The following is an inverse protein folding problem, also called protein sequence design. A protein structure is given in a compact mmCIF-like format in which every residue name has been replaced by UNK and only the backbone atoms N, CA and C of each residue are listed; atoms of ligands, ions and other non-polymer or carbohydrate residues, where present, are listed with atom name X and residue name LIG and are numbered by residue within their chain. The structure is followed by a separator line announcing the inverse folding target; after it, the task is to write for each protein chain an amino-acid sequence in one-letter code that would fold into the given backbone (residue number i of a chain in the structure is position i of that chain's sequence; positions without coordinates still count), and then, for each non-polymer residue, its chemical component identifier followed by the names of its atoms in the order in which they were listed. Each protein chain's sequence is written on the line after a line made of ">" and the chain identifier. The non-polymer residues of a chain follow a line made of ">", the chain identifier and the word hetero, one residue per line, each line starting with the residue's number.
data_IF_924294625237
#
_entry.id   IF_924294625237
#
_cell.length_a   1.000
_cell.length_b   1.000
_cell.length_c   1.000
_cell.angle_alpha   90.00
_cell.angle_beta   90.00
_cell.angle_gamma   90.00
#
_symmetry.space_group_name_H-M   'P 1'
#
loop_
_entity.id
_entity.type
_entity.pdbx_description
1 polymer ?
#
# COMPACT_ATOMS: atom_id res chain seq x y z
N UNK A 1 3.78 -2.36 -23.72
CA UNK A 1 3.41 -1.91 -24.74
C UNK A 1 4.01 -0.90 -25.98
N UNK A 2 4.32 -1.31 -27.14
CA UNK A 2 5.43 -0.67 -28.09
C UNK A 2 4.78 0.81 -28.20
N UNK A 3 3.02 1.03 -28.82
CA UNK A 3 2.66 2.32 -28.51
C UNK A 3 1.32 2.31 -27.99
N UNK A 4 0.86 3.69 -27.58
CA UNK A 4 -0.03 4.03 -26.40
C UNK A 4 -1.49 3.29 -27.21
N UNK A 5 -2.61 2.65 -27.04
CA UNK A 5 -3.73 1.88 -27.60
C UNK A 5 -4.31 3.52 -28.09
N UNK A 6 -5.09 2.89 -28.67
CA UNK A 6 -6.13 4.20 -30.12
C UNK A 6 -6.97 4.24 -28.75
N UNK A 7 -7.74 3.71 -28.13
CA UNK A 7 -8.67 3.76 -26.70
C UNK A 7 -8.39 5.03 -25.80
N UNK A 8 -6.86 5.17 -25.49
CA UNK A 8 -6.52 5.86 -24.54
C UNK A 8 -5.36 6.81 -25.34
N UNK A 9 -6.12 8.17 -25.90
CA UNK A 9 -5.62 9.27 -26.25
C UNK A 9 -4.90 10.03 -25.76
N UNK A 10 -5.64 10.59 -24.05
CA UNK A 10 -5.16 10.81 -23.27
C UNK A 10 -3.53 10.54 -22.53
N UNK A 11 -3.19 9.42 -22.98
CA UNK A 11 -2.27 8.68 -22.54
C UNK A 11 -0.82 9.11 -23.51
N UNK A 12 -0.97 9.75 -24.99
CA UNK A 12 -0.21 9.90 -25.61
C UNK A 12 0.77 10.90 -25.62
N UNK A 13 0.37 12.29 -24.66
CA UNK A 13 1.39 12.84 -24.56
C UNK A 13 2.41 12.97 -23.61
N UNK A 14 2.12 11.71 -22.65
CA UNK A 14 3.01 11.37 -21.53
C UNK A 14 4.38 9.65 -22.66
N UNK A 15 5.08 10.36 -21.71
CA UNK A 15 6.34 9.38 -22.28
C UNK A 15 6.49 8.10 -21.76
N UNK A 16 6.55 7.28 -22.87
CA UNK A 16 6.07 5.98 -23.64
C UNK A 16 6.67 4.77 -21.90
N UNK A 17 8.14 5.23 -21.85
CA UNK A 17 8.69 4.44 -20.97
C UNK A 17 8.10 4.93 -19.37
N UNK A 18 7.18 5.87 -18.80
CA UNK A 18 6.86 6.44 -17.75
C UNK A 18 5.29 5.28 -17.85
N UNK A 19 4.76 5.40 -19.02
CA UNK A 19 3.52 4.54 -18.93
C UNK A 19 3.51 3.47 -18.97
N UNK A 20 5.04 2.76 -19.46
CA UNK A 20 5.09 0.86 -19.24
C UNK A 20 5.73 0.98 -17.54
N UNK A 21 6.25 1.68 -16.78
CA UNK A 21 6.73 1.59 -15.51
C UNK A 21 5.46 1.95 -14.61
N UNK A 22 4.58 2.48 -15.26
CA UNK A 22 3.38 2.27 -14.23
C UNK A 22 2.60 1.95 -14.63
N UNK A 23 2.27 0.80 -15.68
CA UNK A 23 1.23 -0.38 -16.10
C UNK A 23 2.11 -1.39 -15.18
N UNK A 24 3.30 -1.26 -15.16
CA UNK A 24 4.20 -2.74 -13.92
C UNK A 24 3.86 -2.43 -12.92
N UNK A 25 3.65 -1.03 -12.45
CA UNK A 25 3.52 -1.01 -11.15
C UNK A 25 1.86 -0.74 -10.39
N UNK A 26 1.45 -0.56 -11.22
CA UNK A 26 0.27 -0.78 -10.76
C UNK A 26 -0.73 -1.77 -11.46
N UNK A 27 -0.19 -3.16 -12.41
CA UNK A 27 -0.28 -4.58 -12.04
C UNK A 27 -0.07 -5.25 -11.17
N UNK A 28 1.51 -4.86 -10.92
CA UNK A 28 2.10 -5.17 -9.48
C UNK A 28 1.08 -5.09 -8.18
N UNK A 29 0.78 -4.28 -8.42
CA UNK A 29 -0.04 -3.17 -6.94
C UNK A 29 -1.67 -3.82 -7.05
N UNK A 30 -2.25 -3.91 -8.21
CA UNK A 30 -3.40 -4.49 -8.43
C UNK A 30 -3.33 -6.10 -8.18
N UNK A 31 -2.47 -6.95 -8.47
CA UNK A 31 -1.95 -8.18 -8.05
C UNK A 31 -1.96 -8.53 -6.81
N UNK A 32 -1.36 -7.45 -5.96
CA UNK A 32 -1.43 -7.43 -4.38
C UNK A 32 -2.53 -7.19 -3.52
N UNK A 33 -3.12 -5.91 -3.92
CA UNK A 33 -4.46 -6.25 -3.12
C UNK A 33 -5.52 -6.54 -4.42
N UNK A 34 -5.61 -7.31 -4.90
CA UNK A 34 -6.56 -8.23 -5.33
C UNK A 34 -6.73 -9.84 -5.02
N UNK A 35 -5.23 -9.74 -5.01
CA UNK A 35 -5.03 -11.17 -3.88
C UNK A 35 -5.22 -11.20 -2.47
N UNK A 36 -4.38 -9.81 -2.16
CA UNK A 36 -5.13 -9.70 -0.65
C UNK A 36 -6.76 -9.61 -0.30
N UNK A 37 -7.85 -9.00 -0.76
CA UNK A 37 -8.55 -9.00 -0.83
C UNK A 37 -9.79 -10.41 -0.92
N UNK A 38 -8.74 -11.09 -1.68
CA UNK A 38 -9.47 -12.60 -2.19
C UNK A 38 -8.74 -13.64 -0.84
N UNK A 39 -7.99 -13.77 -0.32
CA UNK A 39 -7.37 -14.10 0.45
C UNK A 39 -7.24 -14.23 2.12
N UNK A 40 -8.60 -13.73 2.03
CA UNK A 40 -9.28 -14.86 3.53
C UNK A 40 -10.50 -15.48 3.04
N UNK A 41 -9.82 -16.96 3.24
CA UNK A 41 -10.67 -18.05 3.03
C UNK A 41 -11.28 -17.82 4.04
N UNK A 42 -12.31 -17.89 4.08
CA UNK A 42 -14.18 -17.66 4.99
C UNK A 42 -13.87 -18.91 6.03
N UNK A 43 -12.81 -19.79 6.05
CA UNK A 43 -12.89 -21.05 6.90
C UNK A 43 -11.17 -21.35 6.42
N UNK A 44 -10.32 -21.37 7.78
CA UNK A 44 -8.82 -22.21 7.62
C UNK A 44 -8.85 -23.41 7.37
N UNK A 45 -8.00 -23.91 6.73
CA UNK A 45 -7.36 -25.61 6.75
C UNK A 45 -8.12 -25.65 7.84
N UNK A 46 -8.55 -27.21 7.72
CA UNK A 46 -8.70 -28.43 8.35
C UNK A 46 -7.45 -28.86 8.77
N UNK A 47 -6.59 -28.14 9.65
CA UNK A 47 -5.24 -28.92 10.38
C UNK A 47 -5.29 -30.45 10.55
N UNK A 48 -5.27 -31.57 9.42
CA UNK A 48 -4.97 -32.55 9.68
C UNK A 48 -4.05 -33.21 10.73
N UNK A 49 -4.46 -33.00 11.85
CA UNK A 49 -3.39 -33.32 13.13
C UNK A 49 -3.47 -33.07 14.25
N UNK A 50 -5.31 -33.78 14.59
CA UNK A 50 -5.72 -34.46 16.56
C UNK A 50 -6.01 -33.75 17.49
N UNK A 51 -6.01 -33.80 18.36
CA UNK A 51 -7.42 -34.87 18.91
C UNK A 51 -8.14 -34.17 20.03
N UNK A 52 -9.18 -34.13 19.90
CA UNK A 52 -10.96 -34.18 20.36
C UNK A 52 -10.73 -33.71 21.89
N UNK A 53 -11.53 -32.34 21.98
CA UNK A 53 -12.23 -32.13 23.68
C UNK A 53 -12.98 -31.34 23.42
N UNK A 54 -14.15 -31.03 23.44
CA UNK A 54 -15.82 -30.27 23.93
C UNK A 54 -16.43 -30.32 22.46
N UNK A 55 -17.15 -30.94 22.80
CA UNK A 55 -18.19 -31.51 21.59
C UNK A 55 -19.39 -30.18 21.98
N UNK A 56 -19.82 -29.48 21.45
CA UNK A 56 -21.28 -28.74 21.30
C UNK A 56 -22.14 -30.15 21.07
N UNK A 57 -22.97 -30.31 21.93
CA UNK A 57 -24.34 -31.41 21.71
C UNK A 57 -25.36 -31.08 20.83
N UNK A 58 -25.25 -31.35 19.32
CA UNK A 58 -26.65 -31.05 19.06
C UNK A 58 -26.32 -30.79 17.13
N UNK A 59 -25.40 -31.17 16.51
CA UNK A 59 -25.53 -31.06 15.25
C UNK A 59 -24.38 -32.48 14.92
N UNK A 60 -25.17 -33.49 14.12
CA UNK A 60 -24.84 -34.69 13.41
C UNK A 60 -24.05 -34.69 12.35
N UNK A 61 -22.86 -35.97 12.80
CA UNK A 61 -22.06 -35.91 11.90
C UNK A 61 -21.98 -36.59 10.25
N UNK A 62 -22.39 -35.31 9.54
CA UNK A 62 -21.95 -35.88 7.87
C UNK A 62 -20.81 -35.41 7.26
N UNK A 63 -19.53 -36.33 7.50
CA UNK A 63 -18.42 -36.59 7.24
C UNK A 63 -18.41 -36.58 6.07
N UNK A 64 -18.80 -35.49 4.80
CA UNK A 64 -18.23 -35.33 3.41
C UNK A 64 -18.72 -34.14 2.98
N UNK A 65 -19.02 -32.99 3.85
CA UNK A 65 -19.60 -31.72 3.63
C UNK A 65 -18.94 -30.82 3.90
N UNK A 66 -17.79 -30.90 4.53
CA UNK A 66 -16.68 -29.81 5.11
C UNK A 66 -16.06 -28.99 3.95
N UNK A 67 -15.24 -30.04 3.07
CA UNK A 67 -14.54 -29.20 1.95
C UNK A 67 -15.13 -28.70 0.72
N UNK A 68 -16.90 -29.16 0.38
CA UNK A 68 -17.92 -28.92 -0.27
C UNK A 68 -18.28 -27.57 0.02
N UNK A 69 -18.46 -27.54 1.73
CA UNK A 69 -19.22 -26.11 2.76
C UNK A 69 -17.98 -25.19 2.48
N UNK A 70 -16.86 -25.49 2.55
CA UNK A 70 -15.84 -24.13 2.72
C UNK A 70 -15.78 -23.75 1.06
N UNK A 71 -15.79 -24.34 0.29
CA UNK A 71 -15.83 -23.69 -1.21
C UNK A 71 -16.84 -23.55 -1.81
N UNK A 72 -18.54 -23.40 -1.30
CA UNK A 72 -19.48 -22.68 -1.81
C UNK A 72 -19.32 -21.68 -0.52
N UNK A 73 -18.64 -21.54 0.23
CA UNK A 73 -19.11 -20.49 1.33
C UNK A 73 -17.41 -19.68 0.52
N UNK A 74 -16.51 -19.74 0.09
CA UNK A 74 -15.77 -19.17 -0.88
C UNK A 74 -16.28 -18.89 -2.13
N UNK A 75 -17.65 -19.01 -2.69
CA UNK A 75 -18.40 -18.56 -3.98
C UNK A 75 -19.08 -17.37 -2.92
N UNK A 76 -19.30 -17.57 -1.78
CA UNK A 76 -20.22 -16.16 -1.28
C UNK A 76 -19.72 -14.78 -0.73
N UNK A 77 -18.17 -15.24 -1.17
CA UNK A 77 -16.96 -14.13 -1.03
C UNK A 77 -17.48 -12.56 -1.38
N UNK A 78 -17.89 -13.01 -2.92
CA UNK A 78 -18.43 -11.95 -3.58
C UNK A 78 -19.76 -11.24 -3.14
N UNK A 79 -20.50 -11.43 -2.62
CA UNK A 79 -21.37 -11.52 -1.68
C UNK A 79 -21.31 -10.83 -0.26
N UNK A 80 -20.19 -11.61 0.73
CA UNK A 80 -20.30 -10.85 1.87
C UNK A 80 -20.23 -9.38 2.17
N UNK A 81 -21.10 -8.64 2.38
CA UNK A 81 -20.91 -7.28 2.49
C UNK A 81 -19.80 -6.43 3.24
N UNK A 82 -18.90 -5.49 2.55
CA UNK A 82 -17.77 -4.77 2.82
C UNK A 82 -17.62 -4.79 4.51
N UNK A 83 -18.82 -4.33 5.09
CA UNK A 83 -18.87 -4.18 6.82
C UNK A 83 -18.63 -5.22 7.56
N UNK A 84 -18.85 -6.65 6.93
CA UNK A 84 -18.51 -7.93 7.36
C UNK A 84 -17.04 -8.20 7.13
N UNK A 85 -16.55 -7.96 6.22
CA UNK A 85 -15.08 -7.98 5.75
C UNK A 85 -14.56 -7.20 6.72
N UNK A 86 -14.58 -6.12 6.51
CA UNK A 86 -13.95 -5.19 7.65
C UNK A 86 -13.75 -5.52 9.11
N UNK A 87 -15.17 -6.02 9.32
CA UNK A 87 -15.01 -6.51 11.01
C UNK A 87 -13.96 -7.47 11.10
N UNK A 88 -13.98 -8.55 10.35
CA UNK A 88 -13.30 -10.02 10.15
C UNK A 88 -11.60 -9.62 9.90
N UNK A 89 -11.44 -8.70 9.10
CA UNK A 89 -9.90 -8.11 8.80
C UNK A 89 -9.77 -7.52 10.43
N UNK A 90 -10.34 -6.28 10.83
CA UNK A 90 -10.10 -5.82 12.25
C UNK A 90 -9.77 -6.81 13.15
N UNK A 91 -10.62 -8.10 13.05
CA UNK A 91 -10.32 -8.72 14.40
C UNK A 91 -8.83 -9.62 13.97
N UNK A 92 -8.24 -9.89 12.89
CA UNK A 92 -7.26 -10.30 12.40
C UNK A 92 -5.59 -9.49 12.56
N UNK A 93 -5.94 -8.36 12.28
CA UNK A 93 -5.13 -7.36 12.37
C UNK A 93 -5.08 -7.59 14.21
N UNK A 94 -5.66 -6.93 14.92
CA UNK A 94 -6.13 -6.95 16.66
C UNK A 94 -5.56 -8.41 16.98
N UNK A 95 -5.44 -9.41 15.91
CA UNK A 95 -4.87 -11.08 17.06
C UNK A 95 -3.73 -10.96 16.63
N UNK A 96 -2.77 -10.38 15.29
CA UNK A 96 -1.71 -10.92 14.87
C UNK A 96 -0.91 -9.59 14.96
N UNK A 97 -1.77 -8.45 15.71
CA UNK A 97 -0.47 -7.62 16.18
C UNK A 97 0.76 -7.60 16.98
N UNK A 98 2.25 -6.57 16.77
CA UNK A 98 2.62 -6.97 17.67
C UNK A 98 2.42 -5.63 18.88
N UNK A 99 2.26 -6.06 20.00
CA UNK A 99 2.29 -5.10 21.30
C UNK A 99 3.02 -4.80 22.31
N UNK A 100 4.45 -5.49 22.09
CA UNK A 100 5.17 -5.53 23.07
C UNK A 100 6.00 -4.14 22.92
N UNK A 101 6.24 -3.44 21.09
CA UNK A 101 6.95 -2.99 20.96
C UNK A 101 6.40 -1.49 21.08
N UNK A 102 7.06 -0.52 21.00
CA UNK A 102 6.48 0.77 20.97
C UNK A 102 6.24 1.72 19.36
N UNK A 103 7.36 1.22 18.78
CA UNK A 103 7.58 2.30 17.36
C UNK A 103 8.68 0.49 16.79
N UNK A 104 8.35 1.02 15.35
CA UNK A 104 9.08 0.04 14.32
C UNK A 104 11.09 0.38 14.47
N UNK A 105 11.61 -0.13 13.64
CA UNK A 105 13.04 0.35 13.33
C UNK A 105 13.19 2.41 13.27
N UNK A 106 14.47 2.70 13.75
CA UNK A 106 14.42 4.03 13.69
C UNK A 106 14.96 4.32 12.09
N UNK A 107 14.59 5.33 11.06
CA UNK A 107 14.77 5.85 10.04
C UNK A 107 15.37 7.17 10.27
N UNK A 108 16.45 7.36 9.24
CA UNK A 108 16.89 8.50 8.92
C UNK A 108 16.39 9.18 7.92
N UNK A 109 15.76 10.36 7.88
CA UNK A 109 15.10 11.34 6.74
C UNK A 109 15.89 12.45 6.88
N UNK A 110 16.33 13.36 5.63
CA UNK A 110 16.82 14.04 5.24
C UNK A 110 15.88 14.96 4.01
N UNK A 111 14.50 16.04 4.93
CA UNK A 111 13.84 16.81 3.59
C UNK A 111 14.56 17.92 3.58
N UNK A 112 15.53 18.20 3.59
CA UNK A 112 16.46 19.51 3.51
C UNK A 112 16.79 18.99 1.66
N UNK A 113 17.33 17.97 1.81
CA UNK A 113 17.60 17.87 0.13
C UNK A 113 16.87 17.69 -0.78
N UNK A 114 14.74 17.70 -0.43
CA UNK A 114 13.94 17.67 -1.22
C UNK A 114 13.80 19.05 -1.74
N UNK A 115 13.92 20.03 -0.46
CA UNK A 115 13.47 21.47 -1.02
C UNK A 115 14.84 22.37 -1.73
N UNK A 116 15.70 21.51 -1.46
CA UNK A 116 16.98 22.17 -2.06
C UNK A 116 17.28 21.70 -3.67
N UNK A 117 16.84 20.82 -4.20
CA UNK A 117 16.46 20.19 -5.70
C UNK A 117 15.93 21.53 -6.10
N UNK A 118 14.42 21.88 -5.58
CA UNK A 118 13.34 22.71 -5.93
C UNK A 118 13.90 24.00 -6.22
N UNK A 119 14.71 24.10 -4.94
CA UNK A 119 15.16 25.94 -5.54
C UNK A 119 16.80 25.89 -7.15
N UNK A 120 17.04 24.63 -6.93
CA UNK A 120 18.07 24.94 -7.76
C UNK A 120 18.12 24.73 -9.67
N UNK A 121 16.94 24.39 -9.68
CA UNK A 121 16.24 24.21 -11.13
C UNK A 121 15.68 25.71 -11.61
N UNK A 122 16.26 26.65 -11.52
CA UNK A 122 15.81 27.76 -12.08
C UNK A 122 16.31 27.30 -13.42
N UNK A 123 15.78 27.83 -14.72
CA UNK A 123 16.34 27.94 -15.98
C UNK A 123 16.52 26.23 -16.96
N UNK A 124 15.99 25.48 -17.04
CA UNK A 124 15.37 25.20 -18.19
C UNK A 124 14.03 24.04 -18.37
N UNK A 125 13.47 25.01 -19.38
CA UNK A 125 12.35 23.98 -20.06
C UNK A 125 12.37 23.28 -20.77
N UNK A 126 12.05 21.79 -20.46
CA UNK A 126 12.55 20.86 -21.52
C UNK A 126 12.76 19.53 -20.77
N UNK A 127 12.07 18.22 -20.95
CA UNK A 127 12.75 16.94 -20.23
C UNK A 127 12.28 16.41 -18.36
N UNK A 128 11.15 16.56 -18.62
CA UNK A 128 10.54 15.65 -17.38
C UNK A 128 11.31 14.34 -17.03
N UNK A 129 12.56 13.70 -17.10
CA UNK A 129 13.26 12.93 -16.47
C UNK A 129 14.60 12.04 -16.41
N UNK A 130 15.11 13.16 -15.91
CA UNK A 130 16.00 12.72 -14.80
C UNK A 130 16.09 11.93 -13.44
N UNK A 131 16.23 10.57 -13.86
CA UNK A 131 16.33 9.29 -12.76
C UNK A 131 17.13 9.90 -11.19
N UNK A 132 17.54 10.98 -11.27
CA UNK A 132 18.37 11.40 -10.15
C UNK A 132 17.77 12.14 -8.87
N UNK A 133 16.48 12.28 -8.99
CA UNK A 133 15.56 13.39 -8.34
C UNK A 133 14.82 12.34 -7.28
N UNK A 134 14.33 10.90 -7.43
CA UNK A 134 13.70 9.78 -6.66
C UNK A 134 14.28 9.58 -5.34
N UNK A 135 16.04 9.41 -5.38
CA UNK A 135 16.50 9.23 -4.56
C UNK A 135 16.81 9.90 -2.95
N UNK A 136 16.48 11.44 -3.66
CA UNK A 136 16.27 12.69 -2.44
C UNK A 136 15.06 13.42 -1.68
N UNK A 137 13.90 12.71 -2.46
CA UNK A 137 13.02 12.67 -1.78
C UNK A 137 12.40 11.91 -0.86
N UNK A 138 11.99 12.07 0.08
CA UNK A 138 11.26 11.30 1.18
C UNK A 138 10.92 10.31 0.77
N UNK A 139 9.89 10.21 0.45
CA UNK A 139 9.24 8.63 -0.72
C UNK A 139 10.65 7.88 -0.77
N UNK A 140 11.53 8.12 -1.92
CA UNK A 140 13.07 7.57 -2.18
C UNK A 140 13.83 7.20 -0.98
N UNK A 141 14.54 8.34 -0.30
CA UNK A 141 14.92 7.72 1.25
C UNK A 141 14.05 7.11 2.02
N UNK A 142 12.74 6.58 1.88
CA UNK A 142 12.05 5.59 2.76
C UNK A 142 12.28 4.27 1.93
N UNK A 143 12.04 4.52 0.48
CA UNK A 143 12.42 3.30 0.03
C UNK A 143 13.84 2.57 0.11
N UNK A 144 14.70 3.45 0.63
CA UNK A 144 16.20 3.12 0.59
C UNK A 144 16.21 2.39 1.53
N UNK A 145 15.61 2.61 2.53
CA UNK A 145 15.20 2.17 3.89
C UNK A 145 14.40 0.96 3.96
N UNK A 146 13.81 0.24 3.34
CA UNK A 146 12.13 -0.40 3.19
C UNK A 146 12.94 -1.82 3.56
N UNK A 147 14.35 -2.24 3.64
CA UNK A 147 14.96 -3.13 4.19
C UNK A 147 15.07 -3.50 5.66
N UNK A 148 14.89 -2.52 6.25
CA UNK A 148 14.70 -2.33 7.70
C UNK A 148 13.25 -2.87 8.25
N UNK A 149 12.33 -2.52 7.51
CA UNK A 149 11.06 -3.06 7.92
C UNK A 149 10.68 -4.59 7.77
N UNK A 150 11.03 -5.15 9.14
CA UNK A 150 10.76 -6.24 9.37
C UNK A 150 9.31 -6.67 9.44
N UNK A 151 8.98 -7.74 9.69
CA UNK A 151 7.44 -8.28 9.49
C UNK A 151 6.87 -7.83 11.07
N UNK A 152 7.58 -8.13 11.77
CA UNK A 152 6.97 -7.51 13.02
C UNK A 152 7.09 -5.85 13.58
N UNK A 153 7.34 -5.35 12.21
CA UNK A 153 7.55 -3.87 12.29
C UNK A 153 6.25 -3.41 12.00
N UNK A 154 6.14 -4.14 10.54
CA UNK A 154 4.59 -4.36 9.83
C UNK A 154 3.47 -4.51 10.27
N UNK A 155 3.52 -5.42 11.86
CA UNK A 155 2.58 -5.77 12.39
C UNK A 155 2.54 -4.84 13.64
N UNK A 156 3.08 -4.11 13.98
CA UNK A 156 2.76 -3.12 14.97
C UNK A 156 1.63 -2.50 14.89
N UNK A 157 0.68 -2.09 16.29
CA UNK A 157 -1.04 -1.25 15.73
C UNK A 157 -0.30 0.01 15.27
N UNK A 158 0.04 0.99 15.37
CA UNK A 158 1.16 2.13 15.57
C UNK A 158 2.51 2.10 15.00
N UNK A 159 2.86 3.19 14.08
CA UNK A 159 4.26 3.63 13.88
C UNK A 159 5.36 2.61 13.91
N UNK A 160 4.80 2.06 12.48
CA UNK A 160 5.53 1.00 12.05
C UNK A 160 7.00 1.27 11.90
N UNK A 161 7.31 2.53 11.87
CA UNK A 161 8.92 3.37 12.06
C UNK A 161 9.15 4.27 13.23
N UNK A 162 10.13 4.58 13.51
CA UNK A 162 10.42 5.99 14.05
C UNK A 162 11.40 7.13 13.50
N UNK A 163 10.84 8.12 13.21
CA UNK A 163 11.85 8.61 12.39
C UNK A 163 12.72 10.00 13.02
N UNK A 164 13.42 10.14 12.19
CA UNK A 164 14.92 11.17 13.00
C UNK A 164 15.03 12.22 11.79
N UNK A 165 14.25 13.51 11.90
CA UNK A 165 14.86 14.32 10.87
C UNK A 165 15.89 14.74 11.00
N UNK A 166 16.91 14.83 9.82
CA UNK A 166 18.83 15.46 9.65
C UNK A 166 18.11 16.79 9.80
N UNK A 167 18.91 17.42 11.35
CA UNK A 167 19.18 18.67 11.37
C UNK A 167 17.79 19.30 12.10
N UNK A 168 17.10 18.43 12.47
CA UNK A 168 15.73 18.45 12.94
C UNK A 168 15.76 18.29 14.30
N UNK A 169 14.98 18.69 15.34
CA UNK A 169 15.22 18.65 17.31
C UNK A 169 13.76 17.43 16.99
N UNK A 170 13.22 16.34 16.83
CA UNK A 170 11.65 15.52 16.21
C UNK A 170 12.09 14.66 17.68
N UNK A 171 11.81 14.49 18.50
CA UNK A 171 11.73 13.94 19.83
C UNK A 171 10.71 12.93 19.53
N UNK A 172 9.41 13.26 19.08
CA UNK A 172 8.70 12.32 19.06
C UNK A 172 8.20 11.23 18.43
N UNK A 173 7.67 10.13 18.76
CA UNK A 173 7.58 8.74 17.68
C UNK A 173 6.64 9.13 16.95
N UNK A 174 5.20 9.55 17.56
CA UNK A 174 4.31 10.36 16.53
C UNK A 174 4.45 11.06 15.25
N UNK A 175 4.75 11.91 15.82
CA UNK A 175 4.24 12.98 14.78
C UNK A 175 5.52 12.92 13.46
N UNK A 176 6.79 12.64 14.00
CA UNK A 176 7.50 12.22 12.70
C UNK A 176 7.06 11.03 11.76
N UNK A 177 6.55 10.19 11.98
CA UNK A 177 5.89 9.65 11.66
C UNK A 177 4.77 9.38 10.80
N UNK A 178 3.73 10.59 11.14
CA UNK A 178 2.45 11.28 10.65
C UNK A 178 2.66 11.74 9.43
N UNK A 179 4.19 12.62 9.86
CA UNK A 179 4.56 13.79 8.84
C UNK A 179 5.37 12.57 7.77
N UNK A 180 6.13 12.28 8.06
CA UNK A 180 6.75 11.40 7.05
C UNK A 180 5.98 10.79 5.72
N UNK A 181 4.95 10.08 6.21
CA UNK A 181 3.52 9.50 5.24
C UNK A 181 2.89 11.21 4.74
N UNK A 182 2.74 11.93 5.31
CA UNK A 182 2.24 13.10 4.75
C UNK A 182 2.89 13.89 3.70
N UNK A 183 4.37 13.59 3.95
CA UNK A 183 4.91 14.60 2.68
C UNK A 183 5.40 13.38 1.79
N UNK A 184 5.20 12.00 2.09
CA UNK A 184 5.21 10.86 0.67
C UNK A 184 3.94 11.18 0.08
N UNK A 185 3.12 11.02 0.39
CA UNK A 185 1.83 11.65 -0.09
C UNK A 185 2.02 12.35 -1.04
N UNK A 186 2.19 13.89 -0.72
CA UNK A 186 2.29 15.00 -1.19
C UNK A 186 3.06 15.06 -2.59
N UNK A 187 4.34 14.42 -2.13
CA UNK A 187 5.16 14.34 -3.23
C UNK A 187 4.74 13.49 -4.72
N UNK A 188 3.88 12.59 -4.06
CA UNK A 188 3.23 11.60 -4.92
C UNK A 188 1.95 12.32 -5.61
N UNK A 189 1.59 13.26 -5.26
CA UNK A 189 0.34 13.80 -5.19
C UNK A 189 0.79 15.12 -6.32
N UNK A 190 1.79 15.92 -6.05
CA UNK A 190 2.26 17.30 -6.02
C UNK A 190 2.81 17.12 -8.02
N UNK A 191 2.67 15.63 -8.47
CA UNK A 191 3.59 15.35 -9.59
C UNK A 191 5.33 15.67 -9.53
N UNK A 192 5.39 15.59 -8.84
CA UNK A 192 7.00 15.85 -8.06
C UNK A 192 7.48 14.40 -8.17
N UNK A 193 6.99 13.77 -8.22
CA UNK A 193 7.73 12.26 -8.55
C UNK A 193 6.77 11.71 -9.68
N UNK A 194 7.64 11.69 -10.64
CA UNK A 194 6.96 10.48 -11.77
C UNK A 194 6.42 9.48 -12.06
N UNK A 195 5.74 9.00 -10.82
CA UNK A 195 5.34 7.53 -10.61
C UNK A 195 3.86 7.39 -10.90
N UNK A 196 3.11 8.51 -10.68
CA UNK A 196 1.29 8.55 -10.82
C UNK A 196 1.08 9.40 -11.47
N UNK A 197 -0.46 9.43 -12.29
CA UNK A 197 -0.58 9.88 -13.35
C UNK A 197 -2.27 10.42 -13.07
N UNK A 198 -2.66 11.92 -12.96
CA UNK A 198 -3.91 12.35 -12.57
C UNK A 198 -4.86 10.97 -13.86
N UNK A 199 -5.56 10.54 -13.03
CA UNK A 199 -7.15 9.92 -13.78
C UNK A 199 -7.41 11.34 -14.87
N UNK A 200 -8.13 10.92 -15.50
CA UNK A 200 -9.20 11.66 -16.84
C UNK A 200 -9.69 12.66 -15.76
N UNK A 201 -10.92 12.38 -14.35
CA UNK A 201 -11.65 13.16 -13.55
C UNK A 201 -10.86 13.98 -13.19
N UNK A 202 -9.51 13.95 -12.99
CA UNK A 202 -8.56 14.66 -11.63
C UNK A 202 -8.52 15.63 -12.77
N UNK A 203 -8.14 15.03 -13.75
CA UNK A 203 -7.28 16.54 -14.82
C UNK A 203 -8.62 17.22 -15.51
N UNK A 204 -9.53 16.98 -15.63
CA UNK A 204 -10.95 17.40 -16.10
C UNK A 204 -11.51 18.41 -14.93
N UNK A 205 -10.96 17.76 -13.39
CA UNK A 205 -11.73 18.67 -12.51
C UNK A 205 -13.29 18.50 -12.36
N UNK A 206 -13.77 16.79 -12.97
CA UNK A 206 -14.88 17.27 -13.52
C UNK A 206 -15.67 15.39 -12.98
N UNK A 207 -16.60 14.95 -12.08
CA UNK A 207 -16.55 13.84 -11.82
C UNK A 207 -16.43 13.27 -10.48
N UNK A 208 -16.99 11.84 -10.32
CA UNK A 208 -16.44 11.52 -9.09
C UNK A 208 -15.07 10.99 -8.83
N UNK A 209 -14.06 11.04 -7.80
CA UNK A 209 -12.46 10.23 -7.84
C UNK A 209 -12.03 11.61 -8.27
N UNK A 210 -12.23 12.51 -8.14
CA UNK A 210 -11.21 13.34 -8.88
C UNK A 210 -9.67 13.57 -8.32
N UNK A 211 -9.42 12.82 -6.91
CA UNK A 211 -8.63 13.24 -5.95
C UNK A 211 -7.38 11.53 -6.47
N UNK A 212 -8.25 10.83 -7.32
CA UNK A 212 -7.51 9.53 -7.80
C UNK A 212 -6.56 9.47 -8.96
N UNK A 213 -5.20 8.74 -8.72
CA UNK A 213 -4.24 9.28 -9.56
C UNK A 213 -3.61 7.97 -9.95
#
# INVERSE_FOLDING_TARGET
>A
PAAVPIEYDVLKELPLQAIRNRLVLLHHFSELICQSVSMFELLGESSSGQPAAAAYPGLDTASNTAATDAHHLNKLRAIVVSSAKEAAFKKVIQSTMVRDRQHGPIVELNRLLVKRSRRSGGASGGAAGSSSDGGRSVLGQMVSKMTFLTQDALFLPHRIWKVKFVGESVDDCGGGYSESIAEMCEELMSGSLSMLIPTPNGREEAGTSRDCY
#
